data_IF_334551563025
#
_entry.id   IF_334551563025
#
_cell.length_a   1.000
_cell.length_b   1.000
_cell.length_c   1.000
_cell.angle_alpha   90.00
_cell.angle_beta   90.00
_cell.angle_gamma   90.00
#
_symmetry.space_group_name_H-M   'P 1'
#
loop_
_entity.id
_entity.type
_entity.pdbx_description
1 polymer ?
#
# COMPACT_ATOMS: atom_id res chain seq x y z
N UNK A 1 -18.07 43.53 21.83
CA UNK A 1 -18.54 42.75 20.91
C UNK A 1 -17.25 42.14 19.77
N UNK A 2 -17.71 40.56 20.44
CA UNK A 2 -16.33 40.20 19.81
C UNK A 2 -16.47 39.44 18.46
N UNK A 3 -16.49 39.96 17.00
CA UNK A 3 -16.05 38.96 15.82
C UNK A 3 -14.62 38.05 15.36
N UNK A 4 -14.83 37.11 15.82
CA UNK A 4 -13.90 35.75 15.58
C UNK A 4 -14.44 35.53 14.09
N UNK A 5 -13.30 36.47 12.94
CA UNK A 5 -13.36 35.84 11.84
C UNK A 5 -13.08 34.28 11.76
N UNK A 6 -14.43 33.32 11.19
CA UNK A 6 -13.51 32.02 11.51
C UNK A 6 -13.00 31.94 10.05
N UNK A 7 -11.36 31.44 10.13
CA UNK A 7 -10.40 31.50 9.13
C UNK A 7 -10.08 30.33 9.37
N UNK A 8 -11.20 28.76 9.03
CA UNK A 8 -11.08 27.83 9.63
C UNK A 8 -11.49 26.59 8.16
N UNK A 9 -11.90 27.53 6.85
CA UNK A 9 -12.44 26.12 6.42
C UNK A 9 -11.94 26.09 4.20
N UNK A 10 -10.76 27.17 4.39
CA UNK A 10 -10.39 27.35 2.71
C UNK A 10 -9.48 26.03 2.28
N UNK A 11 -8.35 25.14 3.77
CA UNK A 11 -7.68 24.22 3.34
C UNK A 11 -7.98 23.03 3.07
N UNK A 12 -9.29 22.84 2.72
CA UNK A 12 -10.07 21.63 2.27
C UNK A 12 -10.39 21.61 0.99
N UNK A 13 -10.01 22.59 0.08
CA UNK A 13 -10.56 22.77 -1.52
C UNK A 13 -9.10 22.93 -2.12
N UNK A 14 -7.93 23.74 -1.76
CA UNK A 14 -6.44 23.55 -3.07
C UNK A 14 -5.71 22.09 -2.52
N UNK A 15 -6.56 21.23 -2.92
CA UNK A 15 -5.10 20.00 -3.45
C UNK A 15 -5.64 20.00 -5.17
N UNK A 16 -5.66 20.69 -6.00
CA UNK A 16 -5.84 20.86 -7.41
C UNK A 16 -4.58 20.91 -7.91
N UNK A 17 -3.90 19.75 -8.25
CA UNK A 17 -2.19 19.50 -8.84
C UNK A 17 -1.98 18.26 -8.49
N UNK A 18 -2.71 17.10 -9.67
CA UNK A 18 -2.80 15.94 -10.04
C UNK A 18 -2.68 14.86 -8.48
N UNK A 19 -2.85 14.57 -7.45
CA UNK A 19 -3.30 13.85 -6.20
C UNK A 19 -4.32 12.91 -6.81
N UNK A 20 -4.25 11.74 -7.06
CA UNK A 20 -5.23 10.81 -7.14
C UNK A 20 -5.00 9.86 -6.54
N UNK A 21 -3.63 9.50 -6.00
CA UNK A 21 -3.68 8.26 -6.04
C UNK A 21 -2.73 8.07 -4.25
N UNK A 22 -3.12 8.41 -2.89
CA UNK A 22 -2.66 8.67 -1.69
C UNK A 22 -1.68 7.91 -1.69
N UNK A 23 -0.23 7.84 -1.56
CA UNK A 23 0.73 6.75 -2.21
C UNK A 23 0.85 5.54 -0.93
N UNK A 24 -0.30 4.37 -1.49
CA UNK A 24 -0.50 3.05 -0.56
C UNK A 24 0.86 3.16 0.26
N UNK A 25 2.26 3.21 -0.59
CA UNK A 25 3.33 3.03 -0.11
C UNK A 25 3.95 3.82 0.65
N UNK A 26 3.05 5.24 0.65
CA UNK A 26 3.72 6.39 1.42
C UNK A 26 3.13 6.73 2.56
N UNK A 27 2.91 7.28 4.08
CA UNK A 27 2.23 7.09 4.95
C UNK A 27 2.88 9.15 5.61
N UNK A 28 1.43 9.89 5.57
CA UNK A 28 2.01 11.60 5.79
C UNK A 28 2.46 10.89 7.38
N UNK A 29 3.87 11.62 7.72
CA UNK A 29 4.45 11.57 8.90
C UNK A 29 3.39 12.51 9.72
N UNK A 30 2.99 12.50 10.81
CA UNK A 30 1.89 12.84 11.67
C UNK A 30 2.57 13.96 12.62
N UNK A 31 1.81 14.99 13.02
CA UNK A 31 2.63 16.17 13.61
C UNK A 31 3.29 15.99 14.71
N UNK A 32 3.04 15.29 15.70
CA UNK A 32 4.03 14.86 16.53
C UNK A 32 5.25 14.28 16.23
N UNK A 33 5.46 13.50 15.01
CA UNK A 33 6.23 12.63 14.79
C UNK A 33 7.24 13.34 13.43
N UNK A 34 6.49 15.11 13.16
CA UNK A 34 7.37 15.34 12.39
C UNK A 34 8.80 16.10 13.21
N UNK A 35 9.65 16.01 12.60
CA UNK A 35 11.18 16.47 13.25
C UNK A 35 11.05 18.22 12.60
N UNK A 36 11.92 18.73 13.34
CA UNK A 36 11.47 20.69 13.36
C UNK A 36 12.06 20.94 12.08
N UNK A 37 12.66 20.36 11.52
CA UNK A 37 13.17 20.73 10.06
C UNK A 37 12.38 19.93 9.13
N UNK A 38 11.41 19.31 9.58
CA UNK A 38 10.36 18.74 8.33
C UNK A 38 9.25 19.67 7.96
N UNK A 39 8.43 20.07 7.52
CA UNK A 39 7.43 20.58 6.98
C UNK A 39 6.39 19.82 6.70
N UNK A 40 5.09 20.41 7.30
CA UNK A 40 3.79 19.74 7.85
C UNK A 40 3.50 18.54 6.01
N UNK A 41 2.97 17.77 6.49
CA UNK A 41 2.90 16.86 5.07
C UNK A 41 4.23 16.23 4.36
N UNK A 42 5.18 15.93 5.16
CA UNK A 42 6.09 15.36 4.57
C UNK A 42 5.74 13.54 4.62
N UNK A 43 6.34 13.26 3.65
CA UNK A 43 5.51 11.47 3.42
C UNK A 43 6.81 10.71 3.64
N UNK A 44 6.42 9.25 4.51
CA UNK A 44 7.67 8.74 4.41
C UNK A 44 7.27 7.05 4.33
N UNK A 45 8.02 6.59 3.91
CA UNK A 45 7.85 4.75 3.46
C UNK A 45 6.72 4.03 4.53
N UNK A 46 5.62 3.63 4.85
CA UNK A 46 5.18 3.00 5.19
C UNK A 46 5.53 2.06 6.07
N UNK A 47 5.40 2.20 7.54
CA UNK A 47 6.22 1.06 8.26
C UNK A 47 5.61 0.25 8.40
N UNK A 48 6.27 -0.67 8.52
CA UNK A 48 6.03 -2.56 8.45
C UNK A 48 5.65 -2.66 10.31
N UNK A 49 4.69 -2.93 10.72
CA UNK A 49 4.31 -3.25 11.91
C UNK A 49 5.45 -4.35 12.60
N UNK A 50 5.63 -4.01 13.77
CA UNK A 50 6.66 -4.90 14.63
C UNK A 50 6.07 -6.12 14.67
N UNK A 51 4.61 -6.02 15.11
CA UNK A 51 3.98 -7.32 16.15
C UNK A 51 3.93 -8.58 14.61
N UNK A 52 4.27 -8.38 13.56
CA UNK A 52 4.03 -9.43 12.34
C UNK A 52 5.53 -10.30 12.91
N UNK A 53 5.21 -12.01 12.50
CA UNK A 53 6.30 -12.66 12.28
C UNK A 53 7.53 -12.10 11.71
N UNK A 54 8.71 -12.56 11.87
CA UNK A 54 9.80 -12.24 10.49
C UNK A 54 9.92 -12.44 9.60
N UNK A 55 9.03 -13.22 9.36
CA UNK A 55 9.29 -14.04 7.74
C UNK A 55 7.92 -13.08 6.88
N UNK A 56 6.72 -13.20 7.64
CA UNK A 56 5.92 -12.13 6.94
C UNK A 56 6.49 -10.43 7.01
N UNK A 57 7.27 -10.55 8.07
CA UNK A 57 7.55 -8.67 7.82
C UNK A 57 8.80 -8.99 6.30
N UNK A 58 9.74 -9.71 5.99
CA UNK A 58 10.35 -9.84 4.88
C UNK A 58 9.84 -10.23 3.72
N UNK A 59 8.82 -11.08 3.50
CA UNK A 59 7.81 -10.91 2.33
C UNK A 59 6.88 -10.03 2.37
N UNK A 60 6.33 -9.42 3.48
CA UNK A 60 5.58 -7.87 2.55
C UNK A 60 6.48 -7.00 2.42
N UNK A 61 7.50 -6.66 3.22
CA UNK A 61 8.39 -6.05 2.65
C UNK A 61 9.01 -6.00 1.14
N UNK A 62 9.19 -7.56 0.81
CA UNK A 62 9.68 -7.20 -0.33
C UNK A 62 8.56 -7.49 -1.52
N UNK A 63 7.41 -7.62 -1.10
CA UNK A 63 6.47 -7.71 -1.93
C UNK A 63 6.12 -6.34 -2.00
N UNK A 64 6.30 -5.37 -1.17
CA UNK A 64 6.25 -4.38 -1.31
C UNK A 64 6.91 -3.35 -2.24
N UNK A 65 8.30 -3.27 -1.68
CA UNK A 65 9.31 -2.82 -2.56
C UNK A 65 9.20 -3.52 -4.29
N UNK A 66 9.01 -4.45 -4.59
CA UNK A 66 8.80 -4.99 -5.90
C UNK A 66 7.83 -4.92 -6.43
N UNK A 67 6.37 -4.69 -5.88
CA UNK A 67 5.21 -3.63 -6.41
C UNK A 67 5.45 -2.57 -6.86
N UNK A 68 6.05 -1.73 -6.14
CA UNK A 68 6.20 0.15 -6.37
C UNK A 68 6.77 -0.43 -7.56
N UNK A 69 8.11 -1.05 -7.53
CA UNK A 69 9.13 -1.42 -8.93
C UNK A 69 8.68 -1.79 -10.12
N UNK A 70 7.98 -2.25 -9.84
CA UNK A 70 6.85 -3.50 -11.25
C UNK A 70 6.28 -2.31 -11.61
N UNK A 71 5.24 -1.57 -10.86
CA UNK A 71 4.19 -1.00 -11.49
C UNK A 71 4.55 0.22 -11.53
N UNK A 72 5.96 0.59 -11.60
CA UNK A 72 6.85 1.47 -12.24
C UNK A 72 7.56 1.40 -13.45
N UNK A 73 8.00 0.12 -13.46
CA UNK A 73 8.75 -0.32 -14.86
C UNK A 73 8.10 -0.69 -15.57
N UNK A 74 6.45 -0.99 -15.55
CA UNK A 74 5.50 -1.44 -16.79
C UNK A 74 5.13 -0.42 -17.54
N UNK A 75 5.18 1.12 -16.92
CA UNK A 75 4.81 2.52 -17.45
C UNK A 75 5.79 2.55 -18.46
N UNK A 76 6.60 2.24 -17.84
CA UNK A 76 7.98 2.11 -19.19
C UNK A 76 7.99 1.03 -19.93
N UNK A 77 7.64 0.01 -20.05
CA UNK A 77 7.59 -1.30 -20.69
C UNK A 77 6.90 -1.06 -22.08
N UNK A 78 6.30 0.24 -22.30
CA UNK A 78 5.67 0.37 -23.60
C UNK A 78 6.27 1.13 -23.89
N UNK A 79 7.84 1.91 -23.91
CA UNK A 79 7.67 2.61 -24.64
C UNK A 79 9.62 3.25 -24.21
N UNK A 80 10.33 2.10 -24.29
CA UNK A 80 11.84 3.07 -25.20
C UNK A 80 12.54 1.71 -25.01
N UNK A 81 13.03 1.48 -26.45
CA UNK A 81 14.11 0.64 -26.65
C UNK A 81 14.78 1.32 -27.67
N UNK A 82 16.08 2.39 -27.47
CA UNK A 82 17.19 2.60 -28.27
C UNK A 82 18.28 1.81 -27.64
N UNK A 83 18.81 1.00 -28.22
CA UNK A 83 20.02 0.70 -29.21
C UNK A 83 19.41 -0.45 -29.97
N UNK A 84 18.28 -0.78 -30.25
CA UNK A 84 17.96 -2.04 -31.22
C UNK A 84 16.43 -1.94 -31.19
N UNK A 85 16.45 -1.31 -32.66
CA UNK A 85 15.67 -1.94 -33.65
C UNK A 85 15.41 -3.54 -34.56
N UNK A 86 16.21 -4.23 -34.04
CA UNK A 86 16.30 -5.33 -34.47
C UNK A 86 15.77 -6.13 -33.59
N UNK A 87 15.06 -5.72 -32.49
CA UNK A 87 14.08 -6.80 -31.42
C UNK A 87 12.73 -6.09 -31.88
N UNK A 88 12.49 -5.35 -33.23
CA UNK A 88 11.25 -4.82 -33.80
C UNK A 88 10.33 -5.82 -34.45
N UNK A 89 10.49 -7.07 -33.83
CA UNK A 89 9.84 -8.30 -34.56
C UNK A 89 9.00 -9.05 -34.10
N UNK A 90 8.81 -9.13 -32.30
CA UNK A 90 7.96 -9.46 -31.91
C UNK A 90 6.86 -8.67 -30.46
N UNK A 91 5.91 -7.93 -30.77
CA UNK A 91 5.10 -7.47 -29.79
C UNK A 91 4.82 -8.89 -29.07
N UNK A 92 5.01 -8.67 -27.51
CA UNK A 92 4.49 -9.44 -26.71
C UNK A 92 5.40 -9.93 -25.88
N UNK A 93 6.81 -10.13 -26.13
CA UNK A 93 7.59 -10.52 -25.33
C UNK A 93 8.09 -9.89 -24.07
N UNK A 94 7.85 -8.67 -24.06
CA UNK A 94 7.84 -7.18 -23.10
C UNK A 94 6.65 -7.93 -22.29
N UNK A 95 5.61 -7.60 -22.26
CA UNK A 95 4.02 -8.38 -21.56
C UNK A 95 4.20 -9.31 -21.15
N UNK A 96 4.87 -10.83 -21.35
CA UNK A 96 5.56 -12.06 -21.01
C UNK A 96 6.41 -12.11 -20.32
N UNK A 97 7.55 -11.66 -20.42
CA UNK A 97 8.40 -11.04 -19.09
C UNK A 97 7.87 -10.39 -17.83
N UNK A 98 7.09 -9.56 -18.28
CA UNK A 98 6.17 -8.46 -17.19
C UNK A 98 4.94 -9.59 -16.31
N UNK A 99 4.43 -10.21 -16.97
CA UNK A 99 3.54 -11.30 -16.53
C UNK A 99 3.92 -12.40 -15.61
N UNK A 100 5.23 -12.64 -16.10
CA UNK A 100 5.81 -13.54 -15.43
C UNK A 100 6.93 -13.24 -14.13
N UNK A 101 6.86 -11.50 -13.84
CA UNK A 101 7.63 -11.19 -12.88
C UNK A 101 6.21 -10.74 -11.58
N UNK A 102 4.74 -10.56 -12.06
CA UNK A 102 3.70 -10.31 -11.20
C UNK A 102 3.30 -11.69 -10.86
N UNK A 103 3.36 -12.44 -11.69
CA UNK A 103 3.49 -14.02 -10.52
C UNK A 103 4.28 -14.55 -10.13
N UNK A 104 5.85 -14.30 -10.40
CA UNK A 104 6.48 -14.43 -9.05
C UNK A 104 6.32 -13.15 -8.09
N UNK A 105 5.77 -12.12 -7.90
CA UNK A 105 5.53 -11.71 -7.17
C UNK A 105 4.20 -12.30 -6.19
N UNK A 106 3.62 -12.61 -6.92
CA UNK A 106 2.05 -13.09 -5.89
C UNK A 106 2.74 -14.99 -4.93
N UNK A 107 3.41 -15.54 -6.07
CA UNK A 107 4.17 -16.65 -5.73
C UNK A 107 5.01 -16.55 -4.23
N UNK A 108 5.77 -15.46 -4.00
CA UNK A 108 6.57 -14.75 -2.87
C UNK A 108 5.72 -14.30 -2.13
N UNK A 109 4.42 -13.81 -2.32
CA UNK A 109 3.30 -13.43 -1.33
C UNK A 109 2.59 -14.45 -0.92
N UNK A 110 2.66 -15.94 -1.39
CA UNK A 110 1.98 -17.42 -0.90
C UNK A 110 3.32 -17.72 0.39
N UNK A 111 4.29 -17.48 0.50
CA UNK A 111 5.02 -17.48 1.63
C UNK A 111 4.97 -17.03 3.01
N UNK A 112 3.50 -16.55 3.40
CA UNK A 112 3.82 -16.14 4.22
C UNK A 112 3.71 -17.03 5.32
N UNK A 113 3.32 -17.09 6.76
CA UNK A 113 3.39 -18.11 7.45
C UNK A 113 1.54 -18.02 7.72
N UNK A 114 1.40 -19.33 7.51
CA UNK A 114 0.25 -19.90 8.29
C UNK A 114 -0.88 -19.81 6.79
N UNK A 115 -0.05 -19.09 5.74
CA UNK A 115 -0.54 -19.46 4.10
C UNK A 115 -1.42 -18.55 3.48
N UNK A 116 -1.49 -18.35 2.62
CA UNK A 116 -2.47 -17.81 2.12
C UNK A 116 -3.55 -18.08 1.26
N UNK A 117 -5.02 -17.75 2.05
CA UNK A 117 -6.15 -18.28 1.34
C UNK A 117 -6.37 -18.37 -0.07
N UNK A 118 -6.88 -19.23 -0.63
CA UNK A 118 -7.04 -19.60 -1.74
C UNK A 118 -7.45 -18.48 -2.71
N UNK A 119 -9.09 -18.04 -2.01
CA UNK A 119 -9.91 -16.56 -2.87
C UNK A 119 -8.97 -15.44 -2.68
N UNK A 120 -8.08 -15.46 -2.20
CA UNK A 120 -7.07 -13.80 -2.26
C UNK A 120 -6.01 -14.34 -3.30
N UNK A 121 -5.27 -15.70 -3.33
CA UNK A 121 -4.18 -16.11 -4.33
C UNK A 121 -5.07 -15.94 -5.86
N UNK A 122 -6.25 -16.35 -5.72
CA UNK A 122 -7.07 -15.72 -7.31
C UNK A 122 -7.42 -14.46 -7.62
N UNK A 123 -7.60 -13.86 -6.53
CA UNK A 123 -7.71 -12.50 -6.57
C UNK A 123 -6.78 -11.70 -7.01
N UNK A 124 -5.51 -12.12 -6.54
CA UNK A 124 -4.26 -11.39 -7.19
C UNK A 124 -4.19 -12.30 -8.35
N UNK A 125 -4.10 -12.76 -8.65
CA UNK A 125 -4.08 -13.69 -10.11
C UNK A 125 -4.64 -13.05 -11.22
N UNK A 126 -6.41 -12.68 -10.73
CA UNK A 126 -6.92 -12.25 -11.65
C UNK A 126 -6.67 -10.84 -12.48
N UNK A 127 -5.97 -10.28 -11.45
CA UNK A 127 -5.72 -8.95 -11.44
C UNK A 127 -4.32 -8.83 -12.37
N UNK A 128 -3.66 -9.26 -11.89
CA UNK A 128 -2.11 -9.56 -13.51
C UNK A 128 -2.49 -9.98 -14.55
N UNK A 129 -3.78 -11.07 -14.53
CA UNK A 129 -4.47 -11.47 -15.80
C UNK A 129 -5.16 -10.04 -16.85
N UNK A 130 -5.94 -9.32 -15.44
CA UNK A 130 -6.58 -8.51 -16.41
C UNK A 130 -5.56 -7.36 -17.18
N UNK A 131 -4.47 -6.60 -16.45
CA UNK A 131 -3.53 -6.03 -16.46
C UNK A 131 -2.61 -6.48 -17.77
N UNK A 132 -2.40 -7.42 -18.22
CA UNK A 132 -2.37 -8.42 -19.04
C UNK A 132 -2.59 -8.29 -19.96
N UNK A 133 -4.00 -8.31 -19.86
CA UNK A 133 -4.80 -8.23 -21.11
C UNK A 133 -4.94 -6.83 -21.49
N UNK A 134 -4.97 -5.92 -20.72
CA UNK A 134 -5.24 -4.78 -20.92
C UNK A 134 -3.95 -4.12 -21.97
N UNK A 135 -2.72 -5.10 -21.14
CA UNK A 135 -1.18 -4.58 -22.23
C UNK A 135 -1.18 -4.93 -23.62
N UNK A 136 -1.71 -6.05 -23.45
CA UNK A 136 -1.96 -6.77 -25.04
C UNK A 136 -2.42 -5.72 -26.33
N UNK A 137 -3.52 -4.68 -25.14
CA UNK A 137 -4.21 -3.35 -26.52
C UNK A 137 -3.08 -2.47 -26.97
N UNK A 138 -2.25 -2.09 -27.63
CA UNK A 138 -1.52 -0.95 -28.08
C UNK A 138 -2.64 0.56 -27.77
N UNK A 139 -2.44 1.22 -27.68
CA UNK A 139 -2.96 2.86 -27.56
C UNK A 139 -3.70 3.12 -26.65
N UNK A 140 -4.81 1.95 -26.36
CA UNK A 140 -5.60 2.45 -25.07
C UNK A 140 -4.93 1.40 -23.89
N UNK A 141 -3.95 0.64 -23.88
CA UNK A 141 -3.39 -0.24 -22.47
C UNK A 141 -2.54 0.70 -21.68
N UNK A 142 -1.89 2.13 -22.47
CA UNK A 142 -0.91 2.73 -21.39
C UNK A 142 -1.75 3.41 -20.51
N UNK A 143 -2.66 4.21 -20.79
CA UNK A 143 -3.41 4.90 -19.61
C UNK A 143 -4.48 4.10 -18.76
N UNK A 144 -4.77 3.01 -19.26
CA UNK A 144 -5.17 1.76 -18.46
C UNK A 144 -4.83 1.33 -17.35
N UNK A 145 -3.60 0.55 -17.72
CA UNK A 145 -1.88 0.25 -17.03
C UNK A 145 -1.91 1.59 -15.80
N UNK A 146 -1.55 2.50 -16.48
CA UNK A 146 -1.54 3.12 -15.24
C UNK A 146 -1.98 3.49 -14.23
N UNK A 147 -3.48 3.46 -14.87
CA UNK A 147 -4.54 3.78 -14.05
C UNK A 147 -5.17 2.48 -13.09
N UNK A 148 -4.25 0.90 -13.62
CA UNK A 148 -5.14 0.00 -12.65
C UNK A 148 -3.97 -0.88 -12.18
N UNK A 149 -2.58 -0.44 -12.25
CA UNK A 149 -1.85 -0.96 -11.20
C UNK A 149 -1.54 -2.65 -10.28
N UNK A 150 -1.98 -3.16 -11.13
CA UNK A 150 -2.38 -4.84 -10.64
C UNK A 150 -1.69 -5.03 -9.53
N UNK A 151 0.34 -4.64 -9.17
CA UNK A 151 0.92 -5.08 -8.28
C UNK A 151 0.90 -4.80 -7.16
N UNK A 152 0.33 -3.08 -7.43
CA UNK A 152 -0.04 -2.41 -5.86
C UNK A 152 -1.51 -3.02 -5.60
N UNK A 153 -2.27 -3.25 -6.12
CA UNK A 153 -3.66 -3.70 -5.77
C UNK A 153 -3.46 -5.80 -4.96
N UNK A 154 -2.40 -6.01 -5.76
CA UNK A 154 -2.05 -7.32 -5.47
C UNK A 154 -1.22 -7.16 -3.31
N UNK A 155 -0.44 -6.24 -4.04
CA UNK A 155 0.14 -6.07 -2.55
C UNK A 155 -0.97 -5.30 -1.21
N UNK A 156 -1.71 -4.83 -1.26
CA UNK A 156 -2.89 -4.37 -0.55
C UNK A 156 -3.92 -5.54 0.47
N UNK A 157 -4.41 -6.11 -0.66
CA UNK A 157 -4.60 -7.70 -1.03
C UNK A 157 -3.95 -8.54 0.44
N UNK A 158 -2.38 -8.35 0.28
CA UNK A 158 -1.54 -9.35 0.81
C UNK A 158 -1.42 -8.18 2.31
N UNK A 159 -1.77 -7.05 2.42
CA UNK A 159 -1.59 -6.52 3.78
C UNK A 159 -2.64 -6.28 4.49
N UNK A 160 -4.27 -6.78 3.17
CA UNK A 160 -5.27 -7.07 4.28
C UNK A 160 -5.26 -8.38 4.77
N UNK A 161 -5.29 -9.03 4.13
CA UNK A 161 -4.74 -11.22 4.70
C UNK A 161 -4.09 -10.63 6.03
N UNK A 162 -3.08 -10.12 5.93
CA UNK A 162 -2.15 -10.19 7.24
C UNK A 162 -2.72 -9.34 8.51
N UNK A 163 -3.40 -8.56 7.94
CA UNK A 163 -4.19 -7.40 9.67
C UNK A 163 -5.34 -8.52 9.43
N UNK A 164 -6.11 -9.47 8.82
CA UNK A 164 -6.97 -10.26 9.52
C UNK A 164 -6.28 -11.73 10.05
N UNK A 165 -5.43 -11.99 9.65
CA UNK A 165 -4.21 -12.96 10.04
C UNK A 165 -3.79 -12.70 11.84
N UNK A 166 -3.64 -11.56 12.14
CA UNK A 166 -3.28 -10.74 13.29
C UNK A 166 -4.15 -9.75 13.92
N UNK A 167 -5.07 -10.16 14.25
CA UNK A 167 -6.29 -9.22 14.80
C UNK A 167 -5.84 -8.44 15.97
N UNK A 168 -5.28 -9.10 17.00
CA UNK A 168 -5.23 -8.22 18.23
C UNK A 168 -4.40 -7.55 18.28
N UNK A 169 -4.08 -7.20 17.13
CA UNK A 169 -2.77 -6.14 17.69
C UNK A 169 -3.72 -4.27 16.99
N UNK A 170 -4.33 -4.70 16.02
CA UNK A 170 -5.32 -3.51 15.19
C UNK A 170 -5.77 -2.54 16.94
N UNK A 171 -6.41 -3.55 17.86
CA UNK A 171 -6.89 -2.70 18.56
C UNK A 171 -6.41 -2.27 19.91
N UNK A 172 -4.50 -2.62 19.71
CA UNK A 172 -4.27 -1.80 20.58
C UNK A 172 -3.43 -0.55 20.02
N UNK A 173 -3.50 -0.20 18.78
CA UNK A 173 -2.89 0.67 17.84
C UNK A 173 -4.47 2.03 18.18
N UNK A 174 -5.38 1.61 17.83
CA UNK A 174 -7.08 2.43 18.00
C UNK A 174 -6.66 2.85 19.60
N UNK A 175 -6.41 2.19 20.38
CA UNK A 175 -7.24 2.31 21.90
C UNK A 175 -5.05 3.41 22.01
N UNK A 176 -4.36 3.80 21.59
CA UNK A 176 -2.76 4.88 21.42
C UNK A 176 -3.75 6.02 20.77
N UNK A 177 -5.11 6.26 21.22
CA UNK A 177 -5.50 7.48 20.89
C UNK A 177 -4.47 7.85 22.73
N UNK A 178 -3.82 9.43 22.30
CA UNK A 178 -3.27 9.94 23.37
C UNK A 178 -4.46 10.65 24.30
N UNK A 179 -4.84 10.67 25.24
CA UNK A 179 -5.71 11.22 26.17
C UNK A 179 -5.04 12.33 26.26
N UNK A 180 -5.02 13.83 26.47
CA UNK A 180 -4.48 14.93 25.74
C UNK A 180 -3.73 14.80 27.26
N UNK A 181 -3.73 14.13 28.12
CA UNK A 181 -3.52 14.59 29.76
C UNK A 181 -2.35 14.33 30.18
N UNK A 182 -1.07 13.43 29.46
CA UNK A 182 -0.19 12.66 29.60
C UNK A 182 -0.26 11.61 30.73
N UNK A 183 -1.02 11.16 31.24
CA UNK A 183 -1.20 10.54 32.39
C UNK A 183 -1.29 9.13 31.88
N UNK A 184 -0.27 8.39 32.19
CA UNK A 184 -0.88 6.30 32.16
C UNK A 184 -1.30 5.96 33.12
N UNK A 185 -2.72 5.29 32.87
CA UNK A 185 -3.37 4.84 33.70
C UNK A 185 -3.31 3.38 33.17
N UNK A 186 -2.57 2.63 33.80
CA UNK A 186 -3.52 1.59 33.07
C UNK A 186 -4.29 1.03 33.85
N UNK A 187 -5.22 0.78 33.16
CA UNK A 187 -6.48 0.00 33.12
C UNK A 187 -6.52 -1.12 33.25
N UNK A 188 -6.29 -1.97 34.46
CA UNK A 188 -6.55 -3.25 34.06
C UNK A 188 -7.85 -3.76 34.37
N UNK A 189 -8.29 -4.37 33.43
CA UNK A 189 -9.76 -5.13 32.77
C UNK A 189 -9.67 -6.21 33.88
N UNK A 190 -9.36 -6.51 34.97
CA UNK A 190 -9.98 -7.43 35.64
C UNK A 190 -10.53 -7.06 37.13
N UNK A 191 -10.66 -5.86 36.61
CA UNK A 191 -11.11 -4.76 38.56
C UNK A 191 -12.40 -4.75 38.12
N UNK A 192 -13.00 -5.07 37.26
CA UNK A 192 -14.83 -5.05 37.17
C UNK A 192 -15.50 -5.53 37.68
N UNK A 193 -15.08 -6.98 37.73
CA UNK A 193 -16.21 -7.64 38.37
C UNK A 193 -16.05 -7.57 40.46
N UNK A 194 -15.59 -6.41 40.94
CA UNK A 194 -15.44 -5.99 42.45
C UNK A 194 -16.59 -5.71 42.76
N UNK A 195 -16.79 -4.47 41.80
CA UNK A 195 -17.81 -3.30 42.77
C UNK A 195 -19.21 -3.48 42.27
N UNK A 196 -19.96 -4.93 41.86
CA UNK A 196 -21.56 -4.74 42.19
C UNK A 196 -22.12 -5.49 42.62
N UNK A 197 -21.84 -5.46 44.30
CA UNK A 197 -22.61 -6.27 45.22
C UNK A 197 -23.32 -4.92 45.52
#
# INVERSE_FOLDING_TARGET
MCQRTITGLNHLITVGGSQQYGDIYLETVPENELKFYQKRGTKRKKLIPQYYSLNDRRILKSVRDWSYWLDLSFSLCGVRLGWGGIIGLIPGIGDVICLALSLWLIRKATGIDGGLHNSIKVEMTTNTLIDFGIGLIPFVGDFINIAYKANTRNYQLLENALLNHYPNHVFSETEVLVDSNHNTKMINKDSITLDSI
#
